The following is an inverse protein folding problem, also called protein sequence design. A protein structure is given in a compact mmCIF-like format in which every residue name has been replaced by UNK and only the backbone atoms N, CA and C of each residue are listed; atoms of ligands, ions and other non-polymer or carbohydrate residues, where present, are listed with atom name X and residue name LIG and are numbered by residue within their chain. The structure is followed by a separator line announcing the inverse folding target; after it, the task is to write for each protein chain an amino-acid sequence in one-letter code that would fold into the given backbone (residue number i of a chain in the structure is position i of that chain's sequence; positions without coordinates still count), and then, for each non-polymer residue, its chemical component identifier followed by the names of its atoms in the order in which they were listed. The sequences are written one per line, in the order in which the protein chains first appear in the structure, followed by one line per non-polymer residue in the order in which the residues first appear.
data_IF_973884346905
#
_entry.id   IF_973884346905
#
_cell.length_a   1.000
_cell.length_b   1.000
_cell.length_c   1.000
_cell.angle_alpha   90.00
_cell.angle_beta   90.00
_cell.angle_gamma   90.00
#
_symmetry.space_group_name_H-M   'P 1'
#
loop_
_entity.id
_entity.type
_entity.pdbx_description
1 polymer ?
#
# COMPACT_ATOMS: atom_id res chain seq x y z
N UNK A 1 -39.04 4.58 6.99
CA UNK A 1 -38.84 4.08 5.58
C UNK A 1 -39.52 5.33 5.03
N UNK A 2 -38.97 6.18 4.13
CA UNK A 2 -39.85 7.07 3.07
C UNK A 2 -38.33 6.55 1.56
N UNK A 3 -39.49 6.44 0.56
CA UNK A 3 -39.25 6.71 -0.74
C UNK A 3 -40.46 6.71 -1.37
N UNK A 4 -40.56 7.24 -2.45
CA UNK A 4 -40.41 8.20 -3.03
C UNK A 4 -41.64 9.01 -3.43
N UNK A 5 -41.31 10.48 -3.86
CA UNK A 5 -42.59 11.56 -5.13
C UNK A 5 -41.88 11.66 -5.94
N UNK A 6 -42.13 10.90 -7.75
CA UNK A 6 -41.69 11.17 -8.57
C UNK A 6 -42.92 12.48 -8.84
N UNK A 7 -42.28 13.52 -9.77
CA UNK A 7 -42.68 14.47 -10.36
C UNK A 7 -42.89 14.55 -11.35
N UNK A 8 -43.07 13.71 -12.58
CA UNK A 8 -43.27 13.80 -13.87
C UNK A 8 -44.02 15.25 -14.56
N UNK A 9 -43.19 15.53 -15.15
CA UNK A 9 -44.02 16.59 -15.97
C UNK A 9 -43.70 16.64 -17.63
N UNK A 10 -44.41 15.88 -18.36
CA UNK A 10 -44.23 16.59 -19.83
C UNK A 10 -45.62 16.24 -20.18
N UNK A 11 -45.60 17.12 -21.51
CA UNK A 11 -47.03 17.20 -22.12
C UNK A 11 -48.20 18.85 -22.19
N UNK A 12 -47.90 19.37 -23.07
CA UNK A 12 -47.94 19.64 -24.24
C UNK A 12 -48.60 20.98 -25.08
N UNK A 13 -48.01 21.55 -26.00
CA UNK A 13 -48.34 22.69 -27.36
C UNK A 13 -49.71 23.49 -26.88
N UNK A 14 -49.93 24.14 -28.03
CA UNK A 14 -50.88 24.82 -28.54
C UNK A 14 -51.62 25.90 -28.16
N UNK A 15 -51.87 27.02 -27.97
CA UNK A 15 -52.52 27.60 -29.56
C UNK A 15 -52.60 29.52 -29.84
N UNK A 16 -52.28 29.56 -30.48
CA UNK A 16 -53.14 31.13 -31.29
C UNK A 16 -52.74 32.59 -31.17
N UNK A 17 -53.05 33.49 -32.10
CA UNK A 17 -52.52 34.42 -31.95
C UNK A 17 -53.29 35.67 -31.57
N UNK A 18 -52.95 36.99 -31.35
CA UNK A 18 -53.14 38.30 -31.94
C UNK A 18 -52.75 39.48 -31.44
N UNK A 19 -52.29 40.54 -31.31
CA UNK A 19 -51.57 41.95 -31.60
C UNK A 19 -51.42 42.67 -30.11
N UNK A 20 -50.98 43.87 -30.28
CA UNK A 20 -49.79 44.57 -29.02
C UNK A 20 -50.63 45.61 -28.28
N UNK A 21 -50.36 46.12 -26.95
CA UNK A 21 -50.28 47.17 -26.56
C UNK A 21 -50.06 47.34 -25.24
N UNK A 22 -48.78 48.23 -25.48
CA UNK A 22 -48.43 49.12 -23.78
C UNK A 22 -49.73 49.24 -22.65
N UNK A 23 -48.67 48.98 -21.58
CA UNK A 23 -48.94 49.92 -20.51
C UNK A 23 -48.06 49.89 -19.06
N UNK A 24 -47.01 50.39 -18.59
CA UNK A 24 -46.82 50.44 -16.94
C UNK A 24 -46.38 50.01 -16.06
N UNK A 25 -45.27 50.27 -15.79
CA UNK A 25 -44.72 50.32 -14.36
C UNK A 25 -45.26 50.63 -13.74
N UNK A 26 -45.70 49.95 -12.04
CA UNK A 26 -45.41 50.24 -11.11
C UNK A 26 -46.26 49.21 -10.09
N UNK A 27 -45.02 48.64 -9.07
CA UNK A 27 -45.49 48.13 -7.60
C UNK A 27 -44.49 47.47 -7.49
N UNK A 28 -43.18 47.63 -6.57
CA UNK A 28 -42.41 46.66 -5.69
C UNK A 28 -43.73 46.73 -4.68
N UNK A 29 -44.18 45.49 -4.34
CA UNK A 29 -44.04 45.50 -2.45
C UNK A 29 -44.59 43.79 -2.72
N UNK A 30 -43.36 42.87 -1.90
CA UNK A 30 -43.79 41.95 -1.15
C UNK A 30 -42.12 41.32 -0.49
N UNK A 31 -41.75 42.27 0.44
CA UNK A 31 -40.71 42.00 1.56
C UNK A 31 -41.82 41.10 2.50
N UNK A 32 -41.09 40.34 2.64
CA UNK A 32 -41.47 39.14 4.20
C UNK A 32 -42.92 38.55 3.87
N UNK A 33 -42.20 36.89 3.87
CA UNK A 33 -42.46 35.75 4.63
C UNK A 33 -41.07 34.86 4.95
N UNK A 34 -40.50 35.00 6.34
CA UNK A 34 -39.91 34.25 7.26
C UNK A 34 -39.01 33.16 5.78
N UNK A 35 -38.04 33.26 6.48
CA UNK A 35 -36.81 32.39 7.44
C UNK A 35 -37.80 31.07 7.62
N UNK A 36 -37.81 29.66 6.32
CA UNK A 36 -38.02 28.64 6.91
C UNK A 36 -36.47 28.28 6.25
N UNK A 37 -35.33 28.56 7.35
CA UNK A 37 -34.28 28.35 7.43
C UNK A 37 -34.02 27.65 8.90
N UNK A 38 -34.63 26.75 8.96
CA UNK A 38 -35.02 25.16 9.95
C UNK A 38 -34.42 24.31 9.17
N UNK A 39 -34.02 23.33 9.89
CA UNK A 39 -33.05 21.65 9.87
C UNK A 39 -32.51 21.88 8.14
N UNK A 40 -31.87 22.10 7.49
CA UNK A 40 -30.83 21.51 7.12
C UNK A 40 -29.66 21.62 8.08
N UNK A 41 -29.80 20.70 9.10
CA UNK A 41 -29.17 20.46 10.05
C UNK A 41 -28.50 19.32 8.87
N UNK A 42 -27.59 19.15 8.25
CA UNK A 42 -26.53 18.40 7.23
C UNK A 42 -26.78 17.14 7.84
N UNK A 43 -27.84 16.25 6.70
CA UNK A 43 -27.74 14.65 7.25
C UNK A 43 -26.11 14.26 6.74
N UNK A 44 -25.27 14.70 7.31
CA UNK A 44 -23.87 14.43 7.10
C UNK A 44 -24.11 12.99 8.04
N UNK A 45 -24.01 11.89 7.02
CA UNK A 45 -23.19 10.56 7.48
C UNK A 45 -21.94 10.58 7.89
N UNK A 46 -21.41 10.13 9.04
CA UNK A 46 -20.15 9.60 8.94
C UNK A 46 -19.89 8.00 9.28
N UNK A 47 -18.79 7.72 9.02
CA UNK A 47 -18.85 6.02 9.01
C UNK A 47 -17.25 6.05 10.36
N UNK A 48 -17.68 5.00 11.18
CA UNK A 48 -16.79 4.23 11.88
C UNK A 48 -15.89 3.12 11.11
N UNK A 49 -14.67 3.48 11.17
CA UNK A 49 -13.55 2.29 10.41
C UNK A 49 -12.89 1.71 11.52
N UNK A 50 -13.25 0.07 11.13
CA UNK A 50 -12.96 -0.47 12.30
C UNK A 50 -11.94 -1.88 11.93
N UNK A 51 -10.63 -1.63 11.98
CA UNK A 51 -9.89 -2.76 11.41
C UNK A 51 -9.15 -3.69 12.40
N UNK A 52 -9.60 -5.00 11.92
CA UNK A 52 -9.38 -6.22 13.53
C UNK A 52 -8.34 -6.72 12.85
N UNK A 53 -7.40 -7.26 13.69
CA UNK A 53 -6.31 -8.23 13.60
C UNK A 53 -6.74 -9.33 13.92
N UNK A 54 -6.04 -10.52 13.12
CA UNK A 54 -5.73 -11.57 13.90
C UNK A 54 -4.44 -11.84 14.55
N UNK A 55 -4.32 -11.85 15.99
CA UNK A 55 -2.84 -11.85 16.45
C UNK A 55 -2.42 -13.23 16.35
N UNK A 56 -3.15 -14.35 16.38
CA UNK A 56 -2.50 -15.58 15.72
C UNK A 56 -1.75 -15.54 14.77
N UNK A 57 -1.85 -14.52 13.29
CA UNK A 57 -1.52 -14.62 12.04
C UNK A 57 -0.59 -13.32 11.96
N UNK A 58 -0.87 -12.33 12.53
CA UNK A 58 0.50 -11.04 12.37
C UNK A 58 -0.38 -10.16 13.26
N UNK A 59 0.30 -8.91 13.21
CA UNK A 59 0.22 -7.86 14.35
C UNK A 59 0.73 -6.51 13.60
N UNK A 60 -0.16 -5.51 14.41
CA UNK A 60 0.26 -4.18 13.62
C UNK A 60 1.53 -3.83 14.41
N UNK A 61 2.80 -3.07 13.33
CA UNK A 61 3.35 -2.70 13.49
C UNK A 61 3.80 -1.83 14.32
N UNK A 62 2.61 -0.93 14.67
CA UNK A 62 3.11 0.21 15.76
C UNK A 62 2.22 -0.05 17.05
N UNK A 63 1.70 -1.01 16.96
CA UNK A 63 1.53 -1.68 18.53
C UNK A 63 1.31 -3.34 18.50
N UNK A 64 1.75 -4.19 18.81
CA UNK A 64 1.98 -5.64 18.34
C UNK A 64 1.16 -5.96 18.90
N UNK A 65 0.28 -5.48 20.34
CA UNK A 65 -0.27 -5.98 21.19
C UNK A 65 -2.01 -5.85 20.86
N UNK A 66 -2.28 -4.64 19.96
CA UNK A 66 -3.45 -4.27 19.61
C UNK A 66 -4.09 -5.37 18.75
N UNK A 67 -5.65 -5.69 18.93
CA UNK A 67 -6.18 -6.46 18.71
C UNK A 67 -7.33 -5.95 17.53
N UNK A 68 -7.12 -4.37 17.80
CA UNK A 68 -8.11 -3.40 16.31
C UNK A 68 -8.04 -2.46 16.55
N UNK A 69 -7.62 -1.51 15.31
CA UNK A 69 -7.62 0.20 15.26
C UNK A 69 -9.13 0.59 14.90
N UNK A 70 -9.24 1.90 15.51
CA UNK A 70 -10.67 2.04 14.73
C UNK A 70 -10.33 3.56 15.11
N UNK A 71 -11.13 3.99 13.58
CA UNK A 71 -10.82 5.75 12.89
C UNK A 71 -12.64 6.11 13.23
N UNK A 72 -12.84 6.45 14.20
CA UNK A 72 -14.50 7.02 14.36
C UNK A 72 -14.87 8.38 13.76
N UNK A 73 -16.53 8.88 13.47
CA UNK A 73 -16.79 9.60 13.22
C UNK A 73 -16.04 10.61 11.78
N UNK A 74 -15.70 9.52 10.80
CA UNK A 74 -15.09 10.12 9.65
C UNK A 74 -16.13 10.58 8.74
N UNK A 75 -16.33 11.76 8.20
CA UNK A 75 -17.02 12.06 7.55
C UNK A 75 -17.36 10.59 5.90
N UNK A 76 -18.46 10.67 5.40
CA UNK A 76 -18.52 9.57 4.34
C UNK A 76 -17.97 10.01 2.96
N UNK A 77 -17.89 11.43 3.07
CA UNK A 77 -17.98 11.94 1.96
C UNK A 77 -16.19 13.06 2.17
N UNK A 78 -15.34 12.44 3.02
CA UNK A 78 -14.21 12.97 3.35
C UNK A 78 -13.46 12.88 2.30
N UNK A 79 -12.88 13.93 1.93
CA UNK A 79 -11.75 13.95 0.58
C UNK A 79 -10.25 12.99 1.26
N UNK A 80 -9.65 13.22 2.35
CA UNK A 80 -8.87 12.75 3.32
C UNK A 80 -8.69 11.10 3.30
N UNK A 81 -7.92 10.59 2.86
CA UNK A 81 -8.36 8.89 3.16
C UNK A 81 -7.83 8.90 4.38
N UNK A 82 -8.11 7.96 4.68
CA UNK A 82 -7.60 6.71 6.06
C UNK A 82 -6.24 6.31 5.45
N UNK A 83 -5.39 6.45 6.25
CA UNK A 83 -3.76 5.23 6.36
C UNK A 83 -4.31 4.20 6.94
N UNK A 84 -3.81 3.36 6.17
CA UNK A 84 -4.14 1.81 6.51
C UNK A 84 -2.41 1.78 7.32
N UNK A 85 -2.67 0.69 8.85
CA UNK A 85 -1.75 0.53 9.24
C UNK A 85 -0.70 -0.80 8.36
N UNK A 86 0.94 -0.41 8.52
CA UNK A 86 1.37 -1.49 9.02
C UNK A 86 1.19 -2.74 9.56
N UNK A 87 1.27 -3.68 8.20
CA UNK A 87 1.20 -5.60 9.11
C UNK A 87 2.07 -6.45 8.81
N UNK A 88 2.47 -6.98 10.15
CA UNK A 88 3.68 -7.74 10.24
C UNK A 88 3.24 -9.05 10.80
N UNK A 89 3.55 -10.30 9.82
CA UNK A 89 2.78 -11.51 9.93
C UNK A 89 3.87 -11.97 10.41
N UNK A 90 3.56 -13.18 11.26
CA UNK A 90 4.35 -14.02 12.65
C UNK A 90 4.64 -15.35 11.47
N UNK A 91 5.48 -15.81 11.95
CA UNK A 91 5.88 -16.81 11.78
C UNK A 91 5.24 -18.01 10.71
N UNK A 92 5.25 -18.83 9.66
CA UNK A 92 4.25 -19.28 9.11
C UNK A 92 2.78 -18.74 8.17
N UNK A 93 3.29 -16.97 8.18
CA UNK A 93 2.06 -16.61 7.93
C UNK A 93 2.76 -15.55 6.65
N UNK A 94 2.08 -15.13 5.50
CA UNK A 94 2.47 -14.08 5.00
C UNK A 94 1.04 -13.28 4.62
N UNK A 95 1.19 -11.88 5.14
CA UNK A 95 0.08 -10.71 4.81
C UNK A 95 0.20 -10.92 3.19
N UNK A 96 -1.28 -10.54 2.46
CA UNK A 96 -1.89 -10.27 1.40
C UNK A 96 -2.66 -9.72 0.89
N UNK A 97 -2.93 -9.27 2.01
CA UNK A 97 -4.14 -7.51 1.73
C UNK A 97 -5.14 -7.39 2.92
N UNK A 98 -5.99 -6.75 2.22
CA UNK A 98 -7.35 -6.43 3.32
C UNK A 98 -8.61 -6.89 2.61
N UNK A 99 -9.24 -7.48 3.53
CA UNK A 99 -10.94 -8.10 3.28
C UNK A 99 -11.61 -6.77 3.74
N UNK A 100 -12.21 -5.71 3.09
CA UNK A 100 -12.87 -4.84 3.56
C UNK A 100 -14.83 -4.97 2.99
N UNK A 101 -15.00 -4.91 4.22
CA UNK A 101 -16.89 -4.98 4.51
C UNK A 101 -17.62 -3.28 5.07
N UNK A 102 -18.09 -3.12 3.95
CA UNK A 102 -19.18 -2.09 4.41
C UNK A 102 -20.35 -2.09 3.40
N UNK A 103 -20.68 -1.24 2.75
CA UNK A 103 -21.79 -1.40 1.64
C UNK A 103 -21.78 -2.48 0.65
N UNK A 104 -20.25 -2.39 0.12
CA UNK A 104 -19.80 -3.27 -0.67
C UNK A 104 -19.10 -4.05 -0.24
N UNK A 105 -18.40 -5.19 -0.39
CA UNK A 105 -17.69 -6.27 -0.15
C UNK A 105 -16.21 -6.29 -0.83
N UNK A 106 -14.94 -6.38 -0.63
CA UNK A 106 -14.18 -6.04 -1.94
C UNK A 106 -12.44 -6.55 -0.94
N UNK A 107 -11.43 -6.55 -2.25
CA UNK A 107 -10.00 -6.68 -1.55
C UNK A 107 -9.07 -5.99 -2.07
N UNK A 108 -8.57 -5.37 -1.15
CA UNK A 108 -7.37 -4.58 -1.61
C UNK A 108 -6.03 -5.70 -1.43
N UNK A 109 -4.99 -5.24 -2.18
CA UNK A 109 -4.05 -6.30 -2.23
C UNK A 109 -2.94 -5.10 -0.95
N UNK A 110 -1.73 -6.01 -1.02
CA UNK A 110 -1.15 -6.23 0.54
C UNK A 110 -0.18 -4.08 0.50
N UNK A 111 -0.08 -4.08 -1.13
CA UNK A 111 0.59 -2.69 -0.75
C UNK A 111 -0.44 -1.31 -0.55
N UNK A 112 -1.65 -1.44 -0.35
CA UNK A 112 -2.55 -0.66 -0.23
C UNK A 112 -2.17 -0.06 1.29
N UNK A 113 -2.27 1.45 1.11
CA UNK A 113 -1.22 2.30 2.19
C UNK A 113 -2.98 3.16 2.60
N UNK A 114 -3.98 3.24 1.72
CA UNK A 114 -4.96 4.38 2.02
C UNK A 114 -6.34 3.61 1.70
N UNK A 115 -7.40 4.17 2.39
CA UNK A 115 -8.59 3.70 1.77
C UNK A 115 -9.59 5.31 2.64
N UNK A 116 -10.13 5.44 1.32
CA UNK A 116 -10.85 6.40 1.27
C UNK A 116 -12.16 5.97 1.36
N UNK A 117 -13.27 6.93 2.44
CA UNK A 117 -14.65 6.49 3.09
C UNK A 117 -15.85 6.43 1.95
N UNK A 118 -15.36 7.39 0.79
CA UNK A 118 -16.57 7.91 0.10
C UNK A 118 -17.27 6.72 -0.09
N UNK A 119 -18.79 6.74 0.12
CA UNK A 119 -19.96 5.54 -0.44
C UNK A 119 -19.40 4.31 -0.10
N UNK A 120 -18.52 3.93 1.07
CA UNK A 120 -18.01 2.25 1.40
C UNK A 120 -18.85 2.25 2.82
N UNK A 121 -19.64 3.04 3.71
CA UNK A 121 -20.34 3.14 5.04
C UNK A 121 -21.43 2.24 4.53
N UNK A 122 -21.66 0.91 5.23
CA UNK A 122 -23.30 0.48 5.56
C UNK A 122 -23.98 1.18 6.50
N UNK A 123 -24.61 1.45 6.30
CA UNK A 123 -25.63 2.27 7.21
C UNK A 123 -26.70 1.51 7.90
N UNK A 124 -27.32 0.91 8.98
CA UNK A 124 -28.25 1.04 9.39
C UNK A 124 -29.71 1.51 8.91
N UNK A 125 -30.79 1.06 8.88
CA UNK A 125 -32.16 1.77 8.68
C UNK A 125 -32.40 2.86 9.38
N UNK A 126 -32.24 4.07 9.16
CA UNK A 126 -32.59 5.55 10.36
C UNK A 126 -31.18 5.74 10.98
N UNK A 127 -30.27 5.20 10.66
CA UNK A 127 -28.79 6.04 10.83
C UNK A 127 -27.78 7.04 10.47
N UNK A 128 -27.25 7.42 11.12
CA UNK A 128 -26.32 8.41 9.89
C UNK A 128 -24.73 8.19 10.35
N UNK A 129 -24.56 7.08 11.25
CA UNK A 129 -23.23 6.40 11.62
C UNK A 129 -23.40 5.14 11.25
N UNK A 130 -22.47 4.87 9.90
CA UNK A 130 -22.14 3.41 9.44
C UNK A 130 -21.10 2.97 9.39
N UNK A 131 -20.72 1.59 9.39
CA UNK A 131 -19.51 0.70 9.45
C UNK A 131 -18.78 0.76 8.23
N UNK A 132 -17.16 0.33 8.44
CA UNK A 132 -16.27 -0.05 7.62
C UNK A 132 -15.32 -0.95 8.65
N UNK A 133 -15.80 -2.21 7.89
CA UNK A 133 -14.71 -3.30 8.90
C UNK A 133 -13.61 -3.83 7.91
N UNK A 134 -12.26 -4.03 8.22
CA UNK A 134 -10.91 -4.49 7.60
C UNK A 134 -10.60 -5.44 8.25
N UNK A 135 -9.97 -6.22 7.69
CA UNK A 135 -9.59 -7.85 7.85
C UNK A 135 -8.65 -7.60 7.39
N UNK A 136 -7.17 -8.23 7.92
CA UNK A 136 -5.97 -8.62 7.21
C UNK A 136 -5.98 -9.90 6.91
N UNK A 137 -6.06 -10.31 5.18
CA UNK A 137 -5.87 -11.36 4.30
C UNK A 137 -4.44 -11.88 4.71
N UNK A 138 -4.01 -13.21 5.04
CA UNK A 138 -2.90 -13.77 5.53
C UNK A 138 -3.10 -15.21 4.50
N UNK A 139 -2.26 -15.96 4.33
CA UNK A 139 -1.75 -17.19 3.20
C UNK A 139 -0.63 -17.90 4.53
N UNK A 140 -1.06 -19.12 4.45
CA UNK A 140 0.35 -19.77 5.03
C UNK A 140 1.89 -20.05 3.97
N UNK A 141 2.82 -19.04 4.60
CA UNK A 141 4.05 -19.10 3.91
C UNK A 141 4.52 -20.73 4.27
N UNK A 142 5.49 -21.11 2.87
CA UNK A 142 6.08 -22.27 2.44
C UNK A 142 6.58 -22.34 3.84
N UNK A 143 7.04 -23.66 4.25
CA UNK A 143 7.59 -24.05 5.65
C UNK A 143 9.12 -24.25 4.61
N UNK A 144 10.28 -23.88 5.64
CA UNK A 144 11.71 -23.45 5.17
C UNK A 144 11.61 -25.25 4.81
N UNK A 145 12.54 -25.51 3.40
CA UNK A 145 13.12 -27.21 3.02
C UNK A 145 13.96 -26.88 4.15
N UNK A 146 13.70 -27.96 4.53
CA UNK A 146 14.85 -28.14 5.95
C UNK A 146 16.51 -28.72 5.19
N UNK A 147 17.66 -28.78 4.91
CA UNK A 147 18.20 -29.25 4.20
C UNK A 147 18.40 -30.44 4.37
N UNK A 148 18.37 -31.65 3.45
CA UNK A 148 18.91 -33.11 3.28
C UNK A 148 19.97 -32.76 3.52
N UNK A 149 20.13 -33.78 4.71
CA UNK A 149 21.53 -33.95 4.72
C UNK A 149 22.19 -35.10 4.18
N UNK A 150 22.73 -34.81 3.29
CA UNK A 150 24.08 -35.25 2.25
C UNK A 150 25.11 -35.83 3.25
N UNK A 151 24.85 -37.13 3.12
CA UNK A 151 25.78 -38.03 3.86
C UNK A 151 27.13 -37.87 3.40
N UNK A 152 28.48 -37.21 3.76
CA UNK A 152 29.55 -37.26 3.04
C UNK A 152 30.11 -38.55 2.55
N UNK A 153 30.34 -38.05 1.41
CA UNK A 153 30.85 -40.11 0.54
C UNK A 153 32.16 -39.77 1.24
N UNK A 154 32.24 -40.72 1.68
CA UNK A 154 33.85 -41.21 2.56
C UNK A 154 35.11 -41.32 1.03
N UNK A 155 35.72 -40.38 0.94
CA UNK A 155 36.71 -41.33 -0.04
C UNK A 155 37.14 -42.20 -0.02
N UNK A 156 37.14 -43.21 -1.27
CA UNK A 156 37.33 -44.06 -1.49
C UNK A 156 39.45 -44.13 -1.22
N UNK A 157 40.13 -44.86 -0.23
CA UNK A 157 41.50 -44.70 -0.43
C UNK A 157 41.87 -45.45 -1.65
N UNK A 158 42.97 -44.74 -2.25
CA UNK A 158 43.58 -44.64 -3.56
C UNK A 158 45.44 -44.92 -3.30
N UNK A 159 45.56 -46.60 -3.15
CA UNK A 159 46.86 -46.98 -2.84
C UNK A 159 47.63 -45.48 -3.78
N UNK A 160 48.47 -45.19 -2.94
CA UNK A 160 49.63 -43.95 -4.43
C UNK A 160 50.50 -45.28 -4.74
N UNK A 161 50.30 -44.96 -6.13
CA UNK A 161 52.17 -45.43 -6.72
C UNK A 161 52.91 -45.15 -6.58
N UNK A 162 53.73 -45.93 -5.83
CA UNK A 162 55.29 -45.65 -5.96
C UNK A 162 55.70 -44.85 -7.23
N UNK A 163 56.69 -43.74 -6.81
CA UNK A 163 56.99 -43.34 -8.48
C UNK A 163 58.78 -44.26 -8.68
N UNK A 164 58.65 -44.31 -9.89
CA UNK A 164 59.54 -44.72 -10.22
C UNK A 164 60.97 -43.84 -10.30
N UNK A 165 61.95 -44.14 -9.62
CA UNK A 165 63.02 -43.25 -9.48
C UNK A 165 63.74 -42.76 -10.90
N UNK A 166 63.81 -41.96 -11.33
CA UNK A 166 64.43 -41.48 -12.38
C UNK A 166 66.11 -40.48 -11.54
N UNK A 167 66.99 -40.76 -12.38
CA UNK A 167 68.29 -40.46 -12.32
C UNK A 167 68.53 -39.28 -13.13
N UNK A 168 69.10 -38.56 -11.52
CA UNK A 168 69.06 -36.77 -12.00
C UNK A 168 70.09 -36.77 -13.28
N UNK A 169 69.82 -35.59 -14.51
CA UNK A 169 70.89 -35.58 -14.91
C UNK A 169 71.83 -33.99 -14.73
N UNK A 170 73.07 -34.27 -14.00
CA UNK A 170 74.05 -32.95 -13.57
C UNK A 170 73.85 -31.75 -14.61
N UNK A 171 73.65 -31.15 -14.05
CA UNK A 171 74.09 -29.47 -15.48
C UNK A 171 75.58 -29.37 -15.36
N UNK A 172 75.52 -28.75 -16.64
CA UNK A 172 77.10 -28.36 -17.17
C UNK A 172 76.89 -26.97 -16.48
N UNK A 173 77.65 -26.83 -16.02
CA UNK A 173 77.99 -25.39 -15.65
C UNK A 173 77.91 -24.39 -16.78
N UNK A 174 77.62 -23.39 -16.82
CA UNK A 174 77.45 -22.10 -17.66
C UNK A 174 77.93 -21.08 -16.51
N UNK A 175 79.22 -20.28 -16.99
CA UNK A 175 79.49 -19.07 -16.44
C UNK A 175 78.79 -17.88 -16.34
N UNK A 176 78.63 -17.15 -15.30
CA UNK A 176 77.96 -15.66 -15.11
C UNK A 176 78.66 -14.83 -16.24
N UNK A 177 77.73 -13.75 -16.80
CA UNK A 177 78.35 -12.70 -16.96
C UNK A 177 78.08 -11.49 -16.44
N UNK A 178 78.98 -10.88 -15.84
CA UNK A 178 79.07 -9.84 -15.13
C UNK A 178 78.32 -8.56 -15.54
N UNK A 179 77.08 -8.17 -14.37
CA UNK A 179 76.04 -6.72 -14.82
C UNK A 179 77.14 -5.71 -15.05
N UNK A 180 77.01 -4.91 -16.42
CA UNK A 180 77.38 -3.25 -16.20
C UNK A 180 76.42 -2.58 -15.26
N UNK A 181 77.02 -1.32 -14.38
CA UNK A 181 75.96 -0.98 -13.39
C UNK A 181 76.00 0.28 -14.39
N UNK A 182 74.51 0.86 -14.01
CA UNK A 182 74.31 2.52 -14.82
C UNK A 182 75.51 3.69 -14.16
N UNK A 183 75.19 4.55 -14.62
CA UNK A 183 75.47 5.76 -13.97
C UNK A 183 74.96 7.12 -13.31
N UNK A 184 74.71 7.41 -12.71
CA UNK A 184 73.62 8.27 -11.94
C UNK A 184 73.41 9.66 -12.66
N UNK A 185 72.66 9.84 -12.70
CA UNK A 185 72.48 11.42 -13.16
C UNK A 185 72.80 12.55 -11.58
N UNK A 186 73.64 13.74 -11.64
CA UNK A 186 73.70 14.61 -10.96
C UNK A 186 72.46 15.76 -10.98
N UNK A 187 72.24 15.83 -9.78
CA UNK A 187 71.06 16.91 -9.39
C UNK A 187 71.44 18.30 -9.92
N UNK A 188 71.26 19.26 -10.30
CA UNK A 188 71.39 20.70 -10.38
C UNK A 188 71.06 21.29 -8.86
N UNK A 189 71.54 22.30 -8.54
CA UNK A 189 71.01 22.96 -7.03
C UNK A 189 70.65 24.28 -7.85
N UNK A 190 69.14 24.85 -7.19
CA UNK A 190 68.22 26.08 -7.14
C UNK A 190 68.81 26.57 -6.13
N UNK A 191 69.11 28.11 -6.15
CA UNK A 191 69.69 28.68 -5.33
C UNK A 191 68.41 29.66 -4.91
N UNK A 192 67.79 30.29 -3.26
CA UNK A 192 66.84 30.43 -2.53
C UNK A 192 66.53 31.92 -3.16
#
# INVERSE_FOLDING_TARGET
VCLPVSAYAETETTEEAAAPAVVEEAAQDNTADEAASEDSASCVRVVDVTIFMDTTKGHFESDPDNVALTYLNRAEFEETPITLPTVIANEGWEFKGWDVWGKEHFVLGADATELGTSGLGAFPVGSLVGGIYLYPIFMEAPKPVEPTPTTPVEPTPTTPVEPTPTTPVEPTPTTPVEPTRPLRSTPTPTTP
#
